data_IF_594421391808
#
_entry.id   IF_594421391808
#
_cell.length_a   1.000
_cell.length_b   1.000
_cell.length_c   1.000
_cell.angle_alpha   90.00
_cell.angle_beta   90.00
_cell.angle_gamma   90.00
#
_symmetry.space_group_name_H-M   'P 1'
#
loop_
_entity.id
_entity.type
_entity.pdbx_description
1 polymer ?
#
# COMPACT_ATOMS: atom_id res chain seq x y z
N UNK A 1 -3.72 -18.55 -13.27
CA UNK A 1 -2.47 -18.53 -14.33
C UNK A 1 -2.04 -18.14 -15.46
N UNK A 2 -1.14 -17.59 -14.94
CA UNK A 2 -0.58 -16.32 -16.41
C UNK A 2 0.70 -17.14 -17.19
N UNK A 3 0.89 -17.07 -18.49
CA UNK A 3 1.69 -17.57 -19.00
C UNK A 3 2.04 -16.33 -20.23
N UNK A 4 3.35 -16.13 -20.40
CA UNK A 4 4.19 -15.39 -21.66
C UNK A 4 4.64 -16.04 -22.62
N UNK A 5 4.56 -15.77 -23.80
CA UNK A 5 5.46 -16.60 -24.72
C UNK A 5 5.95 -15.97 -25.58
N UNK A 6 6.98 -16.04 -26.32
CA UNK A 6 7.59 -15.43 -27.70
C UNK A 6 7.90 -16.48 -28.55
N UNK A 7 7.83 -16.25 -29.80
CA UNK A 7 8.13 -16.76 -31.21
C UNK A 7 9.16 -16.18 -32.21
N UNK A 8 10.03 -16.19 -32.16
CA UNK A 8 11.25 -15.97 -33.23
C UNK A 8 11.63 -16.68 -34.18
N UNK A 9 11.54 -16.36 -35.33
CA UNK A 9 12.04 -16.93 -36.72
C UNK A 9 12.68 -15.75 -37.65
N UNK A 10 13.29 -16.21 -39.14
CA UNK A 10 13.61 -15.35 -39.39
C UNK A 10 12.52 -13.84 -40.57
N UNK A 11 11.48 -14.12 -40.36
CA UNK A 11 10.53 -13.32 -40.82
C UNK A 11 9.48 -13.07 -39.49
N UNK A 12 9.32 -13.60 -38.68
CA UNK A 12 8.25 -13.37 -37.38
C UNK A 12 9.09 -13.02 -35.79
N UNK A 13 8.33 -12.09 -35.52
CA UNK A 13 9.16 -11.81 -33.96
C UNK A 13 7.53 -11.63 -33.32
N UNK A 14 6.98 -12.49 -32.31
CA UNK A 14 5.79 -12.84 -32.49
C UNK A 14 6.10 -13.19 -30.78
N UNK A 15 4.67 -12.23 -29.86
CA UNK A 15 4.34 -12.24 -28.56
C UNK A 15 2.94 -13.44 -28.92
N UNK A 16 2.43 -14.24 -27.19
CA UNK A 16 1.41 -14.54 -27.28
C UNK A 16 1.45 -14.48 -25.53
N UNK A 17 0.44 -14.57 -24.97
CA UNK A 17 0.21 -14.34 -23.69
C UNK A 17 -1.47 -15.16 -23.17
N UNK A 18 -1.13 -15.83 -22.18
CA UNK A 18 -2.93 -16.33 -21.21
C UNK A 18 -2.78 -15.90 -19.73
N UNK A 19 -3.82 -15.30 -19.90
CA UNK A 19 -4.34 -14.74 -18.24
C UNK A 19 -5.84 -15.35 -18.07
N UNK A 20 -6.01 -16.09 -16.62
CA UNK A 20 -6.74 -16.92 -16.38
C UNK A 20 -7.46 -16.81 -14.94
N UNK A 21 -8.70 -15.87 -14.94
CA UNK A 21 -9.30 -14.91 -14.03
C UNK A 21 -10.78 -15.87 -13.74
N UNK A 22 -11.01 -16.54 -12.88
CA UNK A 22 -12.10 -17.24 -12.13
C UNK A 22 -12.26 -18.04 -13.84
N UNK A 23 -13.43 -18.69 -13.75
CA UNK A 23 -14.16 -19.32 -14.89
C UNK A 23 -13.70 -18.61 -16.69
N UNK A 24 -13.03 -17.47 -16.31
CA UNK A 24 -12.52 -17.21 -17.68
C UNK A 24 -10.85 -17.24 -18.01
N UNK A 25 -10.58 -16.83 -19.14
CA UNK A 25 -9.46 -16.66 -19.77
C UNK A 25 -9.70 -14.99 -21.12
N UNK A 26 -8.51 -14.64 -20.64
CA UNK A 26 -8.25 -13.57 -21.45
C UNK A 26 -6.46 -14.10 -22.41
N UNK A 27 -6.42 -13.93 -24.06
CA UNK A 27 -4.94 -14.46 -24.37
C UNK A 27 -5.36 -13.24 -25.34
N UNK A 28 -3.70 -12.51 -25.51
CA UNK A 28 -3.36 -11.46 -25.98
C UNK A 28 -2.36 -11.93 -26.78
N UNK A 29 -2.33 -11.61 -28.24
CA UNK A 29 -0.88 -11.78 -29.51
C UNK A 29 -0.77 -11.40 -30.34
N UNK A 30 0.05 -10.44 -30.85
CA UNK A 30 0.67 -9.99 -31.61
C UNK A 30 2.31 -9.95 -32.16
N UNK A 31 2.82 -9.02 -32.66
CA UNK A 31 3.73 -8.87 -33.50
C UNK A 31 4.79 -8.32 -31.74
N UNK A 32 6.31 -8.41 -31.60
CA UNK A 32 6.63 -8.08 -30.45
C UNK A 32 6.92 -6.62 -30.64
N UNK A 33 6.67 -5.92 -29.56
CA UNK A 33 6.75 -4.70 -29.04
C UNK A 33 4.99 -3.85 -29.61
N UNK A 34 4.12 -4.23 -30.06
CA UNK A 34 2.85 -3.78 -30.04
C UNK A 34 1.90 -4.29 -29.06
N UNK A 35 0.76 -3.30 -29.12
CA UNK A 35 -0.39 -3.78 -27.70
C UNK A 35 -1.00 -4.89 -28.28
N UNK A 36 -0.57 -5.26 -29.91
CA UNK A 36 -1.69 -7.15 -29.64
C UNK A 36 -3.22 -6.94 -29.89
N UNK A 37 -3.41 -7.68 -29.67
CA UNK A 37 -4.85 -8.02 -29.68
C UNK A 37 -5.20 -9.15 -28.88
N UNK A 38 -6.33 -8.54 -28.31
CA UNK A 38 -6.77 -9.32 -26.77
C UNK A 38 -8.20 -10.28 -27.09
N UNK A 39 -8.56 -11.25 -26.73
CA UNK A 39 -9.84 -12.22 -26.96
C UNK A 39 -9.91 -12.58 -25.65
N UNK A 40 -10.81 -12.67 -25.06
CA UNK A 40 -11.84 -13.00 -23.94
C UNK A 40 -12.92 -14.47 -24.17
N UNK A 41 -12.12 -15.38 -23.17
CA UNK A 41 -13.32 -16.75 -23.44
C UNK A 41 -13.74 -16.74 -21.83
N UNK A 42 -14.74 -17.03 -22.10
CA UNK A 42 -15.55 -17.66 -20.53
C UNK A 42 -15.99 -18.72 -20.28
N UNK A 43 -16.37 -19.41 -19.47
CA UNK A 43 -16.52 -20.91 -19.28
C UNK A 43 -17.75 -21.78 -18.40
N UNK A 44 -18.03 -22.38 -17.74
CA UNK A 44 -18.93 -22.74 -17.20
C UNK A 44 -19.16 -22.58 -15.88
N UNK A 45 -17.71 -23.77 -15.82
CA UNK A 45 -16.65 -23.48 -14.37
C UNK A 45 -14.84 -22.77 -14.57
N UNK A 46 -14.72 -22.79 -13.41
CA UNK A 46 -13.05 -22.61 -13.27
C UNK A 46 -12.25 -23.89 -13.90
N UNK A 47 -12.91 -24.74 -13.27
CA UNK A 47 -11.86 -26.02 -14.01
C UNK A 47 -12.06 -26.40 -15.95
N UNK A 48 -12.84 -26.08 -16.31
CA UNK A 48 -13.14 -26.24 -17.30
C UNK A 48 -12.29 -24.82 -18.35
N UNK A 49 -12.22 -23.92 -17.61
CA UNK A 49 -11.05 -22.82 -18.36
C UNK A 49 -10.06 -23.19 -17.99
N UNK A 50 -9.52 -23.76 -17.38
CA UNK A 50 -8.05 -23.97 -16.67
C UNK A 50 -7.80 -24.89 -17.74
N UNK A 51 -8.67 -26.50 -18.11
CA UNK A 51 -7.78 -26.90 -18.75
C UNK A 51 -7.87 -26.53 -20.23
N UNK A 52 -9.02 -25.82 -20.88
CA UNK A 52 -8.89 -25.39 -22.05
C UNK A 52 -7.61 -24.15 -21.78
N UNK A 53 -7.22 -23.63 -21.05
CA UNK A 53 -5.82 -23.01 -21.09
C UNK A 53 -5.01 -23.79 -21.29
N UNK A 54 -4.63 -24.79 -20.37
CA UNK A 54 -4.07 -25.51 -20.62
C UNK A 54 -3.48 -26.07 -21.49
N UNK A 55 -4.43 -26.77 -22.27
CA UNK A 55 -4.39 -26.91 -23.97
C UNK A 55 -3.79 -26.16 -24.77
N UNK A 56 -4.25 -24.62 -24.68
CA UNK A 56 -3.75 -23.42 -25.34
C UNK A 56 -2.12 -23.53 -25.47
N UNK A 57 -1.52 -23.27 -23.86
CA UNK A 57 -0.49 -23.31 -23.60
C UNK A 57 0.65 -24.45 -24.30
N UNK A 58 0.23 -25.38 -24.29
CA UNK A 58 0.90 -27.21 -24.72
C UNK A 58 0.61 -26.80 -26.32
N UNK A 59 -0.34 -26.71 -26.93
CA UNK A 59 -0.30 -26.37 -28.27
C UNK A 59 0.52 -25.43 -28.64
N UNK A 60 0.83 -24.03 -28.23
CA UNK A 60 2.06 -22.95 -28.20
C UNK A 60 3.37 -23.36 -28.43
N UNK A 61 3.52 -24.40 -27.14
CA UNK A 61 4.81 -24.38 -27.02
C UNK A 61 5.46 -25.69 -28.25
N UNK A 62 4.21 -26.52 -28.41
CA UNK A 62 4.57 -27.35 -29.63
C UNK A 62 4.80 -26.60 -30.68
N UNK A 63 4.24 -25.70 -31.11
CA UNK A 63 4.43 -24.73 -32.39
C UNK A 63 5.82 -23.98 -32.41
N UNK A 64 6.64 -24.26 -31.01
CA UNK A 64 8.12 -23.79 -30.94
C UNK A 64 8.00 -22.06 -30.27
N UNK A 65 6.81 -21.70 -29.64
CA UNK A 65 6.74 -20.84 -28.68
C UNK A 65 7.82 -21.70 -27.99
N UNK A 66 8.35 -19.99 -27.29
CA UNK A 66 9.66 -20.33 -26.06
C UNK A 66 9.05 -19.51 -24.83
N UNK A 67 8.79 -20.15 -23.52
CA UNK A 67 8.64 -19.14 -22.33
C UNK A 67 9.77 -18.49 -22.67
N UNK A 68 9.39 -16.74 -22.20
CA UNK A 68 10.68 -15.56 -22.23
C UNK A 68 10.84 -15.59 -20.66
N UNK A 69 12.30 -16.27 -20.92
CA UNK A 69 12.98 -16.33 -19.84
C UNK A 69 13.96 -14.74 -20.16
N UNK A 70 13.75 -13.94 -18.92
CA UNK A 70 14.53 -12.51 -19.36
C UNK A 70 16.12 -13.18 -18.92
N UNK A 71 16.75 -13.53 -19.60
CA UNK A 71 18.47 -13.33 -19.71
C UNK A 71 18.58 -11.93 -20.18
N UNK A 72 19.16 -11.03 -19.29
CA UNK A 72 19.47 -10.13 -19.41
C UNK A 72 21.11 -10.22 -19.37
N UNK A 73 21.84 -10.09 -20.42
CA UNK A 73 23.38 -9.82 -20.81
C UNK A 73 23.55 -8.77 -19.74
N UNK A 74 24.28 -8.84 -19.05
CA UNK A 74 25.49 -8.03 -18.33
C UNK A 74 25.22 -6.34 -18.32
N UNK A 75 24.93 -5.91 -17.46
CA UNK A 75 25.33 -4.80 -16.86
C UNK A 75 24.96 -4.79 -15.58
N UNK A 76 25.84 -4.20 -14.55
CA UNK A 76 25.69 -4.21 -13.13
C UNK A 76 24.62 -3.13 -13.00
N UNK A 77 23.46 -3.69 -12.11
CA UNK A 77 22.99 -3.20 -10.73
C UNK A 77 22.51 -4.05 -9.99
N UNK A 78 22.59 -4.36 -8.78
CA UNK A 78 21.78 -5.10 -7.84
C UNK A 78 20.55 -4.74 -7.34
N UNK A 79 19.08 -5.54 -8.24
CA UNK A 79 18.43 -6.12 -7.76
C UNK A 79 17.66 -7.57 -7.75
N UNK A 80 17.84 -7.66 -6.51
CA UNK A 80 17.57 -9.20 -6.37
C UNK A 80 16.35 -9.81 -6.87
N UNK A 81 15.95 -9.89 -7.99
CA UNK A 81 14.64 -10.92 -8.71
C UNK A 81 14.86 -12.13 -8.20
N UNK A 82 14.23 -12.72 -7.15
CA UNK A 82 14.09 -14.35 -6.66
C UNK A 82 13.64 -14.86 -7.99
N UNK A 83 14.12 -16.10 -8.30
CA UNK A 83 13.66 -16.91 -9.29
C UNK A 83 12.42 -17.78 -8.92
N UNK A 84 11.57 -18.27 -9.50
CA UNK A 84 10.28 -19.06 -8.87
C UNK A 84 10.65 -20.06 -7.92
N UNK A 85 12.11 -20.69 -8.53
CA UNK A 85 12.80 -21.78 -7.88
C UNK A 85 14.13 -21.33 -6.73
N UNK A 86 13.61 -20.14 -6.13
CA UNK A 86 14.70 -19.73 -4.73
C UNK A 86 13.94 -19.66 -3.78
N UNK A 87 12.65 -18.97 -3.85
CA UNK A 87 11.71 -18.66 -3.04
C UNK A 87 11.34 -20.34 -2.45
N UNK A 88 11.17 -20.94 -3.24
CA UNK A 88 11.17 -22.42 -2.82
C UNK A 88 11.28 -23.61 -1.92
N UNK A 89 13.00 -23.16 -2.32
CA UNK A 89 14.23 -23.71 -1.52
C UNK A 89 13.94 -23.20 -0.30
N UNK A 90 13.71 -21.81 0.14
CA UNK A 90 13.94 -20.96 1.07
C UNK A 90 12.96 -21.56 2.02
N UNK A 91 11.33 -21.66 1.49
CA UNK A 91 10.27 -22.11 2.28
C UNK A 91 10.52 -23.77 2.71
N UNK A 92 10.93 -24.57 1.58
CA UNK A 92 10.96 -26.29 2.10
C UNK A 92 12.33 -25.99 3.50
N UNK A 93 13.02 -24.94 3.12
CA UNK A 93 14.01 -24.96 4.52
C UNK A 93 13.47 -24.73 5.76
N UNK A 94 12.54 -23.75 5.76
CA UNK A 94 11.68 -23.29 6.87
C UNK A 94 10.35 -24.63 7.56
N UNK A 95 10.09 -25.32 6.59
CA UNK A 95 9.22 -26.40 7.06
C UNK A 95 9.92 -27.17 7.42
N UNK A 96 11.05 -27.51 7.18
CA UNK A 96 12.13 -28.73 7.66
C UNK A 96 12.89 -28.18 8.87
N UNK A 97 13.07 -27.55 8.94
CA UNK A 97 13.59 -26.40 10.27
C UNK A 97 13.21 -26.86 12.20
N UNK A 98 13.94 -26.91 12.37
CA UNK A 98 14.38 -27.50 13.75
C UNK A 98 13.93 -26.66 14.25
N UNK A 99 13.75 -25.28 14.49
CA UNK A 99 14.04 -24.06 15.03
C UNK A 99 13.11 -23.15 14.05
N UNK A 100 11.88 -23.66 13.97
CA UNK A 100 10.56 -23.05 13.13
C UNK A 100 10.62 -21.63 13.53
N UNK A 101 10.06 -21.56 14.86
CA UNK A 101 9.84 -20.35 15.48
C UNK A 101 10.86 -18.79 15.44
N UNK A 102 12.01 -19.09 15.30
CA UNK A 102 12.97 -18.14 15.04
C UNK A 102 13.59 -18.35 12.93
N UNK A 103 12.91 -19.56 12.72
CA UNK A 103 13.32 -19.18 11.22
C UNK A 103 12.22 -18.34 10.61
N UNK A 104 10.69 -18.29 11.12
CA UNK A 104 9.98 -17.60 10.63
C UNK A 104 9.68 -16.17 10.87
N UNK A 105 10.48 -16.20 12.47
CA UNK A 105 10.58 -14.95 12.94
C UNK A 105 11.64 -14.04 11.71
N UNK A 106 13.00 -15.04 11.30
CA UNK A 106 13.52 -14.16 10.35
C UNK A 106 13.30 -13.87 9.24
N UNK A 107 12.38 -14.49 8.64
CA UNK A 107 11.98 -15.21 7.19
C UNK A 107 10.47 -13.59 7.01
N UNK A 108 9.94 -13.44 8.41
CA UNK A 108 9.12 -12.48 8.11
C UNK A 108 9.70 -11.34 8.75
N UNK A 109 10.55 -10.87 9.17
CA UNK A 109 11.54 -9.51 9.98
C UNK A 109 11.57 -8.89 8.81
N UNK A 110 11.17 -8.30 7.49
CA UNK A 110 10.63 -7.47 6.78
C UNK A 110 9.29 -7.01 7.10
N UNK A 111 8.13 -7.40 7.74
CA UNK A 111 7.01 -6.93 8.55
C UNK A 111 7.39 -5.99 10.12
N UNK A 112 8.57 -5.81 10.39
CA UNK A 112 8.74 -5.13 11.48
C UNK A 112 9.95 -3.98 11.18
N UNK A 113 8.84 -3.29 9.80
CA UNK A 113 9.01 -2.26 9.63
C UNK A 113 9.31 -0.86 10.12
N UNK A 114 8.84 -0.56 11.05
CA UNK A 114 8.47 0.62 12.15
C UNK A 114 9.55 0.59 13.23
N UNK A 115 10.27 1.35 13.93
CA UNK A 115 10.60 0.87 14.97
C UNK A 115 9.83 0.66 16.38
N UNK A 116 10.90 -0.65 16.57
CA UNK A 116 10.31 -1.28 17.95
C UNK A 116 9.12 -2.76 17.59
N UNK A 117 8.92 -3.25 16.50
CA UNK A 117 8.25 -4.39 16.23
C UNK A 117 9.12 -5.45 16.85
N UNK A 118 10.18 -5.21 16.47
CA UNK A 118 11.14 -6.81 16.71
C UNK A 118 11.20 -7.54 17.60
N UNK A 119 10.21 -7.00 18.27
CA UNK A 119 9.59 -8.22 19.68
C UNK A 119 8.62 -8.55 19.46
N UNK A 120 7.57 -7.49 18.43
CA UNK A 120 6.24 -8.03 18.08
C UNK A 120 6.17 -9.18 17.19
N UNK A 121 7.24 -9.34 16.08
CA UNK A 121 6.65 -10.10 15.34
C UNK A 121 7.48 -11.26 16.02
N UNK A 122 8.34 -11.89 16.85
CA UNK A 122 9.06 -12.67 17.47
C UNK A 122 8.00 -13.18 18.72
N UNK A 123 7.21 -12.70 19.28
CA UNK A 123 6.02 -12.76 19.73
C UNK A 123 4.77 -13.44 18.67
N UNK A 124 4.30 -13.16 17.31
CA UNK A 124 3.65 -13.95 16.96
C UNK A 124 4.31 -15.21 16.55
N UNK A 125 5.49 -15.66 16.22
CA UNK A 125 5.75 -16.57 15.63
C UNK A 125 6.16 -17.66 17.05
N UNK A 126 6.22 -17.32 17.94
CA UNK A 126 6.32 -18.16 19.03
C UNK A 126 5.36 -18.97 19.11
N UNK A 127 4.06 -18.27 18.71
CA UNK A 127 2.79 -19.09 18.61
C UNK A 127 2.50 -20.12 17.50
N UNK A 128 3.47 -20.34 16.83
CA UNK A 128 3.62 -21.29 15.50
C UNK A 128 3.24 -22.71 15.99
N UNK A 129 2.67 -23.55 15.09
CA UNK A 129 2.38 -24.62 15.26
C UNK A 129 2.75 -25.85 14.47
N UNK A 130 2.67 -25.28 13.14
CA UNK A 130 2.93 -26.05 11.78
C UNK A 130 2.93 -25.08 10.54
N UNK A 131 4.33 -25.47 9.76
CA UNK A 131 4.21 -24.71 8.59
C UNK A 131 4.12 -25.72 7.54
N UNK A 132 3.76 -25.51 6.37
CA UNK A 132 3.21 -26.18 5.29
C UNK A 132 3.05 -25.48 4.01
N UNK A 133 3.55 -26.00 3.00
CA UNK A 133 3.64 -25.20 1.33
C UNK A 133 2.64 -25.98 0.71
N UNK A 134 1.31 -25.12 0.19
CA UNK A 134 0.45 -25.42 -1.27
C UNK A 134 0.71 -25.32 -2.30
N UNK A 135 1.54 -25.29 -2.96
CA UNK A 135 1.57 -24.78 -4.54
C UNK A 135 2.84 -23.79 -4.19
N UNK A 136 1.78 -22.31 -4.95
CA UNK A 136 3.14 -21.12 -4.22
C UNK A 136 2.12 -20.26 -2.82
N UNK A 137 1.87 -20.91 -2.21
CA UNK A 137 1.68 -20.55 -1.01
C UNK A 137 2.26 -21.20 0.53
N UNK A 138 2.79 -20.17 1.14
CA UNK A 138 3.25 -20.57 2.26
C UNK A 138 2.43 -20.22 3.78
N UNK A 139 2.02 -21.43 4.39
CA UNK A 139 1.25 -21.32 5.48
C UNK A 139 1.42 -21.34 6.46
N UNK A 140 1.11 -20.56 7.24
CA UNK A 140 1.65 -21.15 8.77
C UNK A 140 -0.02 -20.89 10.13
N UNK A 141 0.32 -22.09 10.68
CA UNK A 141 -0.86 -22.29 11.47
C UNK A 141 -0.59 -22.26 12.70
N UNK A 142 -1.05 -21.41 13.50
CA UNK A 142 -1.15 -21.13 14.43
C UNK A 142 -1.52 -22.12 16.02
N UNK A 143 -1.32 -22.09 17.06
CA UNK A 143 -1.70 -22.67 18.43
C UNK A 143 -3.28 -22.63 18.87
N UNK A 144 -3.35 -21.11 18.30
CA UNK A 144 -4.92 -20.95 18.74
C UNK A 144 -6.25 -21.43 17.52
N UNK A 145 -4.81 -21.96 16.50
CA UNK A 145 -6.20 -22.55 15.42
C UNK A 145 -5.86 -21.36 14.06
N UNK A 146 -5.83 -20.10 13.85
CA UNK A 146 -5.22 -19.23 13.19
C UNK A 146 -4.34 -19.22 12.04
N UNK A 147 -4.64 -19.16 11.02
CA UNK A 147 -3.74 -19.39 9.57
C UNK A 147 -3.50 -18.08 9.20
N UNK A 148 -2.24 -17.66 8.80
CA UNK A 148 -1.22 -16.88 8.09
C UNK A 148 -0.94 -17.76 6.60
N UNK A 149 -1.36 -17.13 5.25
CA UNK A 149 -1.02 -17.51 4.26
C UNK A 149 -0.12 -16.24 3.51
N UNK A 150 0.83 -16.72 2.99
CA UNK A 150 1.74 -15.98 2.61
C UNK A 150 2.02 -16.19 0.94
N UNK A 151 1.80 -15.85 -0.11
CA UNK A 151 1.49 -15.93 -1.46
C UNK A 151 3.25 -15.62 -1.97
N UNK A 152 3.73 -16.55 -2.88
CA UNK A 152 4.93 -16.30 -3.34
C UNK A 152 5.04 -14.75 -3.80
N UNK A 153 6.65 -13.80 -3.74
CA UNK A 153 7.11 -13.10 -4.13
C UNK A 153 6.31 -12.05 -5.80
N UNK A 154 6.02 -11.00 -5.62
CA UNK A 154 4.87 -10.43 -6.45
C UNK A 154 6.28 -9.77 -7.00
N UNK A 155 6.02 -8.90 -8.34
CA UNK A 155 6.46 -7.82 -9.07
C UNK A 155 6.70 -6.05 -8.18
N UNK A 156 7.55 -5.61 -7.43
CA UNK A 156 7.80 -4.97 -7.08
C UNK A 156 7.03 -3.59 -8.03
N UNK A 157 7.85 -3.99 -9.34
CA UNK A 157 7.95 -2.55 -10.38
C UNK A 157 6.39 -2.61 -11.22
N UNK A 158 5.39 -3.19 -10.73
CA UNK A 158 4.02 -3.30 -10.96
C UNK A 158 3.05 -2.08 -10.08
N UNK A 159 4.04 -1.52 -8.59
CA UNK A 159 3.27 -0.87 -7.67
C UNK A 159 4.07 -0.06 -7.99
N UNK A 160 4.65 0.62 -8.64
CA UNK A 160 5.55 2.05 -8.59
C UNK A 160 4.92 2.96 -7.80
N UNK A 161 3.75 3.45 -7.65
CA UNK A 161 2.75 4.47 -7.06
C UNK A 161 2.95 4.70 -5.32
N UNK A 162 3.23 2.92 -4.79
CA UNK A 162 3.09 2.38 -3.20
C UNK A 162 4.63 2.96 -2.91
N UNK A 163 4.39 3.10 -1.65
CA UNK A 163 5.90 3.14 -0.48
C UNK A 163 6.92 2.04 -0.57
N UNK A 164 7.67 2.36 -0.57
CA UNK A 164 9.17 1.66 -0.36
C UNK A 164 9.27 0.73 0.32
N UNK A 165 8.76 0.36 1.85
CA UNK A 165 8.43 -0.26 2.67
C UNK A 165 6.87 -1.02 2.08
N UNK A 166 6.20 -0.78 1.65
CA UNK A 166 5.00 -1.70 0.92
C UNK A 166 5.93 -2.89 -0.22
N UNK A 167 6.76 -1.95 -1.10
CA UNK A 167 7.58 -2.88 -2.03
C UNK A 167 8.34 -3.48 -1.65
N UNK A 168 8.85 -3.64 -0.70
CA UNK A 168 9.66 -4.36 0.10
C UNK A 168 8.98 -5.39 0.42
N UNK A 169 7.77 -5.31 0.71
CA UNK A 169 6.91 -6.57 1.48
C UNK A 169 6.43 -7.39 0.11
N UNK A 170 6.30 -6.86 -1.17
CA UNK A 170 5.86 -7.32 -2.17
C UNK A 170 7.30 -8.48 -3.11
N UNK A 171 8.22 -7.81 -2.34
CA UNK A 171 9.65 -8.84 -2.93
C UNK A 171 9.76 -9.55 -2.29
N UNK A 172 8.92 -9.94 -1.17
CA UNK A 172 8.45 -11.00 -0.56
C UNK A 172 7.53 -12.04 -0.57
N UNK A 173 6.83 -11.29 -0.33
CA UNK A 173 5.33 -12.34 -0.42
C UNK A 173 4.16 -10.62 -1.44
N UNK A 174 3.64 -11.57 -2.47
CA UNK A 174 2.54 -10.64 -3.36
C UNK A 174 1.93 -10.00 -2.51
N UNK A 175 1.10 -10.86 -1.53
CA UNK A 175 -0.28 -11.33 -0.52
C UNK A 175 0.36 -12.24 0.64
N UNK A 176 0.08 -11.46 1.58
CA UNK A 176 -0.55 -11.90 2.90
C UNK A 176 -1.93 -12.21 3.67
N UNK A 177 -2.41 -13.36 4.10
CA UNK A 177 -4.09 -13.23 3.86
C UNK A 177 -4.37 -13.90 5.82
N UNK A 178 -5.10 -13.23 6.57
CA UNK A 178 -5.66 -14.25 7.45
C UNK A 178 -7.29 -14.96 7.02
N UNK A 179 -7.77 -15.06 8.30
CA UNK A 179 -9.22 -14.96 8.07
C UNK A 179 -10.20 -13.76 7.43
N UNK A 180 -9.44 -12.49 8.41
CA UNK A 180 -10.14 -11.45 8.49
C UNK A 180 -9.46 -10.31 7.69
N UNK A 181 -8.47 -10.51 7.52
CA UNK A 181 -7.38 -9.72 7.12
C UNK A 181 -6.36 -10.08 5.57
N UNK A 182 -6.63 -9.02 4.56
CA UNK A 182 -5.36 -8.95 3.42
C UNK A 182 -4.54 -8.01 3.14
N UNK A 183 -3.54 -8.20 3.23
CA UNK A 183 -2.39 -7.11 2.82
C UNK A 183 -1.55 -7.74 1.62
N UNK A 184 -1.34 -6.59 0.77
CA UNK A 184 -1.09 -6.58 -0.73
C UNK A 184 -1.69 -5.58 -1.24
N UNK A 185 -1.94 -5.39 -2.66
CA UNK A 185 -2.95 -4.73 -3.33
C UNK A 185 -3.80 -4.74 -3.22
N UNK A 186 -5.20 -4.35 -2.41
CA UNK A 186 -6.62 -4.08 -2.46
C UNK A 186 -6.95 -3.42 -3.19
N UNK A 187 -8.45 -4.39 -3.61
CA UNK A 187 -9.53 -3.31 -4.19
C UNK A 187 -10.30 -2.65 -3.18
N UNK A 188 -10.42 -0.52 -3.27
CA UNK A 188 -10.79 -0.19 -2.70
C UNK A 188 -11.98 1.02 -3.54
N UNK A 189 -13.34 0.63 -3.58
CA UNK A 189 -14.57 1.31 -3.75
C UNK A 189 -14.60 2.75 -3.14
N UNK A 190 -13.86 3.56 -4.13
CA UNK A 190 -13.81 5.30 -4.14
C UNK A 190 -15.07 5.67 -4.33
N UNK A 191 -16.03 5.04 -5.63
CA UNK A 191 -17.10 5.36 -5.68
C UNK A 191 -18.20 5.80 -4.76
N UNK A 192 -18.23 4.90 -3.68
CA UNK A 192 -19.19 5.18 -2.60
C UNK A 192 -19.17 6.42 -1.87
N UNK A 193 -18.15 7.04 -2.32
CA UNK A 193 -18.20 8.36 -1.39
C UNK A 193 -18.18 9.82 -2.44
N UNK A 194 -19.08 10.86 -2.11
CA UNK A 194 -19.21 12.08 -2.53
C UNK A 194 -18.54 13.25 -1.85
N UNK A 195 -18.92 14.25 -2.56
CA UNK A 195 -18.46 15.63 -2.35
C UNK A 195 -18.75 16.10 -1.07
N UNK A 196 -17.70 16.11 0.16
CA UNK A 196 -18.62 16.58 1.57
C UNK A 196 -17.91 15.55 2.33
N UNK A 197 -17.82 14.03 1.54
CA UNK A 197 -17.16 12.89 2.30
C UNK A 197 -15.95 12.80 2.75
N UNK A 198 -15.39 12.83 4.12
CA UNK A 198 -14.15 12.89 4.77
C UNK A 198 -13.20 12.30 3.43
N UNK A 199 -13.51 10.82 2.81
CA UNK A 199 -12.40 10.68 2.06
C UNK A 199 -12.30 11.19 0.65
N UNK A 200 -13.95 11.44 0.34
CA UNK A 200 -13.39 12.72 -1.32
C UNK A 200 -12.64 13.63 -0.72
N UNK A 201 -12.72 14.71 -0.01
CA UNK A 201 -12.43 16.02 -0.03
C UNK A 201 -10.67 15.28 0.58
N UNK A 202 -10.33 14.26 1.47
CA UNK A 202 -9.14 14.08 1.54
C UNK A 202 -8.12 13.72 -0.02
N UNK A 203 -8.69 13.19 -0.96
CA UNK A 203 -7.98 12.76 -1.82
C UNK A 203 -8.53 13.30 -3.10
N UNK A 204 -9.60 15.01 -2.92
CA UNK A 204 -9.92 16.21 -4.13
C UNK A 204 -10.20 15.03 -5.29
N UNK A 205 -11.02 14.35 -4.36
CA UNK A 205 -11.77 13.41 -5.54
C UNK A 205 -10.93 12.22 -6.34
N UNK A 206 -9.76 12.27 -6.37
CA UNK A 206 -8.47 11.73 -7.57
C UNK A 206 -9.09 9.77 -7.23
N UNK A 207 -9.67 9.28 -6.83
CA UNK A 207 -9.58 7.92 -7.30
C UNK A 207 -7.92 7.56 -7.24
N UNK A 208 -7.68 7.75 -8.55
CA UNK A 208 -6.34 7.30 -8.97
C UNK A 208 -4.85 7.56 -8.06
N UNK A 209 -5.43 8.03 -7.22
CA UNK A 209 -4.45 8.15 -6.47
C UNK A 209 -4.55 7.65 -5.01
N UNK A 210 -5.43 7.07 -4.94
CA UNK A 210 -5.64 5.94 -3.49
C UNK A 210 -5.12 4.99 -3.39
N UNK A 211 -4.73 4.68 -2.75
CA UNK A 211 -3.40 3.21 -2.73
C UNK A 211 -4.08 2.42 -1.03
N UNK A 212 -4.71 1.58 -1.76
CA UNK A 212 -5.08 0.52 -0.57
C UNK A 212 -4.18 -0.97 -0.19
N UNK A 213 -3.16 -0.89 0.68
CA UNK A 213 -2.22 -2.01 1.53
C UNK A 213 -3.03 -2.80 2.15
N UNK A 214 -3.98 -2.56 2.72
CA UNK A 214 -4.61 -3.91 3.62
C UNK A 214 -6.01 -3.51 4.24
N UNK A 215 -6.80 -4.26 3.84
CA UNK A 215 -8.41 -4.80 3.98
C UNK A 215 -8.59 -5.76 5.23
N UNK A 216 -9.64 -5.17 5.43
CA UNK A 216 -10.65 -6.29 6.39
C UNK A 216 -11.96 -7.20 5.61
N UNK A 217 -12.13 -8.09 5.46
CA UNK A 217 -12.81 -9.00 5.07
C UNK A 217 -14.34 -8.14 5.93
N UNK A 218 -14.33 -7.34 6.81
CA UNK A 218 -15.77 -6.87 6.63
C UNK A 218 -16.00 -5.55 6.32
N UNK A 219 -15.34 -5.14 5.35
CA UNK A 219 -15.38 -3.76 4.81
C UNK A 219 -14.62 -2.71 5.21
N UNK A 220 -13.41 -3.06 6.16
CA UNK A 220 -12.54 -2.33 6.57
C UNK A 220 -11.94 -2.04 6.27
N UNK A 221 -11.15 -0.54 5.30
CA UNK A 221 -10.31 -0.78 4.39
C UNK A 221 -9.81 0.33 5.11
N UNK A 222 -7.83 0.06 4.67
CA UNK A 222 -6.87 1.30 5.27
C UNK A 222 -6.29 1.52 3.75
N UNK A 223 -6.32 3.04 3.67
CA UNK A 223 -5.68 3.68 3.16
C UNK A 223 -4.24 4.67 3.02
N UNK A 224 -3.41 4.59 2.24
CA UNK A 224 -2.37 5.25 2.32
C UNK A 224 -3.18 7.04 2.39
N UNK A 225 -2.63 7.69 3.27
CA UNK A 225 -2.79 9.17 3.28
C UNK A 225 -1.76 9.88 2.12
N UNK A 226 -2.91 10.88 1.27
CA UNK A 226 -1.99 11.82 0.79
C UNK A 226 -1.01 12.56 0.99
N UNK A 227 -1.29 13.45 1.61
CA UNK A 227 -0.43 14.25 2.14
C UNK A 227 1.01 14.07 3.75
N UNK A 228 -0.57 13.56 5.07
CA UNK A 228 0.44 13.03 5.78
C UNK A 228 1.85 11.93 5.65
N UNK A 229 2.41 12.15 6.80
CA UNK A 229 3.07 11.47 6.83
C UNK A 229 3.69 10.62 8.02
N UNK A 230 4.24 9.77 8.29
CA UNK A 230 5.19 9.07 9.66
C UNK A 230 6.76 9.20 9.61
N UNK A 231 7.16 9.03 10.67
CA UNK A 231 8.19 9.54 11.21
C UNK A 231 9.65 9.42 9.93
N UNK A 232 9.39 7.71 9.01
CA UNK A 232 9.94 7.48 8.59
C UNK A 232 10.00 7.84 6.46
N UNK A 233 9.21 9.13 6.60
CA UNK A 233 8.86 9.76 5.83
C UNK A 233 7.96 9.59 4.32
N UNK A 234 7.47 8.30 4.80
CA UNK A 234 6.35 7.20 4.15
C UNK A 234 5.28 7.79 4.48
N UNK A 235 3.91 7.66 3.85
CA UNK A 235 2.35 7.99 4.16
C UNK A 235 2.25 7.75 5.11
N UNK A 236 1.24 7.95 5.93
CA UNK A 236 0.11 7.51 7.25
C UNK A 236 -0.18 6.73 6.69
N UNK A 237 -1.30 5.73 7.34
CA UNK A 237 -2.18 5.19 6.90
C UNK A 237 -3.50 5.44 7.55
N UNK A 238 -4.50 5.52 6.29
CA UNK A 238 -5.94 6.36 6.93
C UNK A 238 -7.00 4.93 6.86
N UNK A 239 -7.78 4.86 8.58
CA UNK A 239 -8.31 3.67 8.16
C UNK A 239 -9.79 3.94 7.70
N UNK A 240 -10.79 3.83 6.71
CA UNK A 240 -12.01 3.86 6.46
C UNK A 240 -13.02 2.51 6.75
N UNK A 241 -13.81 2.87 8.29
CA UNK A 241 -14.17 1.85 8.62
C UNK A 241 -15.66 2.65 8.01
N UNK A 242 -16.31 1.83 7.69
CA UNK A 242 -17.84 1.94 7.05
C UNK A 242 -19.47 1.99 8.10
N UNK A 243 -18.93 1.75 8.93
CA UNK A 243 -19.65 1.94 10.44
C UNK A 243 -19.27 2.74 11.30
N UNK A 244 -18.41 3.65 11.46
CA UNK A 244 -18.13 4.85 12.57
C UNK A 244 -17.89 6.18 11.52
N UNK A 245 -18.58 7.29 11.73
CA UNK A 245 -18.63 8.58 11.23
C UNK A 245 -17.31 9.03 12.05
N UNK A 246 -17.48 8.98 13.08
CA UNK A 246 -16.97 9.54 14.63
C UNK A 246 -15.42 8.92 14.41
N UNK A 247 -14.49 10.72 13.79
CA UNK A 247 -13.09 10.72 14.14
C UNK A 247 -12.03 9.15 14.19
N UNK A 248 -12.02 8.99 12.83
CA UNK A 248 -10.64 7.91 12.60
C UNK A 248 -9.52 8.68 12.44
N UNK A 249 -8.63 8.55 12.79
CA UNK A 249 -7.31 8.95 13.25
C UNK A 249 -6.02 8.04 12.50
N UNK A 250 -5.42 8.89 11.52
CA UNK A 250 -4.51 8.20 10.43
C UNK A 250 -3.36 7.31 11.46
N UNK A 251 -2.92 6.61 11.03
CA UNK A 251 -1.96 5.82 11.88
C UNK A 251 -0.46 5.59 11.57
N UNK A 252 0.75 6.18 12.24
CA UNK A 252 2.00 6.50 11.75
C UNK A 252 2.97 5.19 12.29
N UNK A 253 2.43 3.91 11.72
CA UNK A 253 2.85 2.96 11.16
C UNK A 253 3.61 3.07 9.84
N UNK A 254 4.70 1.89 9.56
CA UNK A 254 4.57 1.44 7.86
C UNK A 254 3.36 0.20 8.21
N UNK A 255 3.34 0.03 6.72
CA UNK A 255 2.15 -0.94 6.61
C UNK A 255 2.61 -2.41 6.73
N UNK A 256 3.76 -2.81 6.89
CA UNK A 256 4.40 -3.90 7.83
C UNK A 256 4.18 -4.04 9.73
N UNK A 257 4.34 -3.04 9.99
CA UNK A 257 4.15 -3.01 11.49
C UNK A 257 2.58 -2.80 11.77
N UNK A 258 1.67 -1.68 11.06
CA UNK A 258 0.54 -2.03 11.09
C UNK A 258 0.34 -3.49 10.93
N UNK A 259 0.55 -4.09 10.20
CA UNK A 259 -0.28 -5.32 9.59
C UNK A 259 -0.05 -6.30 11.21
N UNK A 260 1.47 -6.67 11.22
CA UNK A 260 1.83 -6.99 13.13
C UNK A 260 1.14 -6.60 13.89
N UNK A 261 0.45 -5.74 14.46
CA UNK A 261 -0.51 -5.30 15.25
C UNK A 261 -1.95 -5.74 15.19
N UNK A 262 -2.12 -5.81 13.84
CA UNK A 262 -3.27 -5.89 13.46
C UNK A 262 -3.74 -7.66 13.57
N UNK A 263 -2.38 -8.55 13.72
CA UNK A 263 -2.25 -9.89 13.89
C UNK A 263 -2.26 -9.95 15.23
N UNK A 264 -1.41 -8.82 15.94
CA UNK A 264 -1.61 -9.67 17.33
C UNK A 264 -2.95 -8.83 17.78
N UNK A 265 -3.84 -8.21 17.70
CA UNK A 265 -5.23 -8.38 17.76
C UNK A 265 -6.00 -9.16 17.07
N UNK A 266 -6.07 -10.20 15.87
CA UNK A 266 -7.04 -10.89 15.76
C UNK A 266 -6.22 -12.25 16.66
N UNK A 267 -5.27 -12.61 16.71
CA UNK A 267 -4.73 -13.56 17.18
C UNK A 267 -4.92 -13.51 18.85
N UNK A 268 -5.00 -12.60 19.26
CA UNK A 268 -5.37 -12.65 20.65
C UNK A 268 -3.83 -12.45 21.63
N UNK A 269 -3.32 -11.98 21.07
CA UNK A 269 -1.56 -12.37 21.44
C UNK A 269 -1.49 -10.76 22.51
N UNK A 270 -1.18 -10.79 23.57
CA UNK A 270 -0.60 -9.87 24.36
C UNK A 270 0.66 -9.50 24.43
N UNK A 271 1.00 -8.35 23.61
CA UNK A 271 2.49 -7.97 23.79
C UNK A 271 1.92 -6.30 23.81
N UNK A 272 3.13 -5.61 24.34
CA UNK A 272 3.05 -3.57 24.15
C UNK A 272 3.56 -3.41 22.53
N UNK A 273 2.26 -3.15 22.13
CA UNK A 273 2.67 -2.23 21.02
C UNK A 273 3.43 -0.83 21.15
N UNK A 274 4.56 -0.85 20.64
CA UNK A 274 5.36 0.47 20.11
C UNK A 274 3.86 1.52 20.29
N UNK A 275 4.14 2.61 20.30
CA UNK A 275 3.52 3.81 20.43
C UNK A 275 3.46 4.74 19.33
N UNK A 276 2.12 4.74 19.09
CA UNK A 276 1.86 5.47 17.43
C UNK A 276 1.45 7.26 17.57
N UNK A 277 2.95 7.59 17.20
CA UNK A 277 3.32 8.80 17.21
C UNK A 277 2.98 9.06 16.10
N UNK A 278 2.23 10.54 15.84
CA UNK A 278 2.19 11.54 15.06
C UNK A 278 3.58 11.88 15.13
N UNK A 279 4.17 12.34 13.93
CA UNK A 279 5.59 12.97 14.01
C UNK A 279 5.13 14.61 13.73
N UNK A 280 5.93 15.19 14.92
CA UNK A 280 5.58 16.78 15.08
C UNK A 280 5.81 17.14 14.00
N UNK A 281 4.34 17.71 13.60
CA UNK A 281 4.01 18.46 12.83
C UNK A 281 4.81 19.72 12.46
N UNK A 282 5.67 20.50 12.15
CA UNK A 282 6.18 21.53 12.24
C UNK A 282 5.16 22.56 11.62
N UNK A 283 4.18 22.34 11.09
CA UNK A 283 3.32 23.21 10.64
C UNK A 283 1.68 23.32 11.37
N UNK A 284 1.41 21.98 11.72
CA UNK A 284 0.23 22.08 13.10
C UNK A 284 0.92 22.48 13.79
N UNK A 285 1.92 22.68 14.57
CA UNK A 285 2.09 23.81 15.51
C UNK A 285 2.41 24.98 15.36
N UNK A 286 2.17 25.30 14.04
CA UNK A 286 2.04 26.59 13.25
C UNK A 286 0.31 26.74 13.14
N UNK A 287 -0.01 25.99 12.87
CA UNK A 287 -1.67 26.20 12.32
C UNK A 287 -2.62 26.55 13.96
N UNK A 288 -2.15 25.64 14.54
CA UNK A 288 -2.69 25.85 15.81
C UNK A 288 -2.49 26.61 17.26
N UNK A 289 -1.52 27.33 16.86
CA UNK A 289 -0.89 27.93 17.59
C UNK A 289 -0.26 29.58 16.91
N UNK A 290 -0.77 29.84 15.48
CA UNK A 290 -0.29 30.15 14.69
C UNK A 290 -0.86 32.09 15.19
N UNK A 291 -2.46 31.69 15.66
CA UNK A 291 -2.41 33.37 16.11
C UNK A 291 -1.71 33.53 17.39
N UNK A 292 -2.14 32.63 17.79
CA UNK A 292 -1.67 32.94 19.36
C UNK A 292 0.29 34.09 19.48
N UNK A 293 1.05 32.99 18.54
CA UNK A 293 1.94 33.79 18.64
C UNK A 293 2.10 34.92 17.62
N UNK A 294 1.20 35.51 16.88
CA UNK A 294 0.95 36.66 16.24
C UNK A 294 1.90 37.85 17.36
N UNK A 295 2.19 39.41 16.51
CA UNK A 295 2.23 39.99 17.57
C UNK A 295 0.82 41.24 17.91
N UNK A 296 0.75 41.98 18.35
CA UNK A 296 -0.88 42.65 18.71
C UNK A 296 -1.32 43.35 17.46
N UNK A 297 0.24 44.12 16.65
CA UNK A 297 0.10 44.55 15.78
C UNK A 297 -0.53 44.06 14.53
N UNK A 298 -0.10 42.66 14.36
CA UNK A 298 -0.75 41.83 13.44
C UNK A 298 -1.76 41.35 13.71
N UNK A 299 -1.96 40.67 15.04
CA UNK A 299 -3.52 40.48 15.37
C UNK A 299 -4.73 41.74 14.86
N UNK A 300 -4.48 42.32 15.45
CA UNK A 300 -5.42 43.81 14.90
C UNK A 300 -5.27 44.23 13.42
N UNK A 301 -4.38 43.72 12.94
CA UNK A 301 -4.51 43.87 11.55
C UNK A 301 -5.49 43.00 10.45
N UNK A 302 -5.11 41.83 11.79
CA UNK A 302 -6.24 40.99 10.73
C UNK A 302 -7.53 40.78 10.97
N UNK A 303 -7.88 41.36 12.20
CA UNK A 303 -9.42 41.38 13.23
C UNK A 303 -9.74 43.29 12.11
N UNK A 304 -9.02 43.86 11.57
CA UNK A 304 -9.56 44.80 10.52
C UNK A 304 -10.04 44.37 9.21
N UNK A 305 -9.19 43.43 8.72
CA UNK A 305 -10.29 42.66 7.68
C UNK A 305 -11.87 42.30 7.68
N UNK A 306 -12.21 42.24 9.11
CA UNK A 306 -13.24 41.50 9.38
C UNK A 306 -14.71 42.27 9.89
N UNK A 307 -15.88 42.61 9.24
CA UNK A 307 -16.56 43.36 10.03
C UNK A 307 -16.57 43.30 11.13
N UNK A 308 -17.03 41.92 12.38
CA UNK A 308 -17.29 41.78 13.43
C UNK A 308 -15.82 41.69 14.11
N UNK A 309 -15.15 42.77 14.95
CA UNK A 309 -14.15 43.00 15.07
C UNK A 309 -13.94 42.51 16.60
N UNK A 310 -15.02 42.10 17.48
CA UNK A 310 -15.34 41.06 18.62
C UNK A 310 -14.74 39.65 18.62
N UNK A 311 -15.20 39.20 17.61
CA UNK A 311 -14.67 37.68 17.04
C UNK A 311 -13.16 37.59 17.00
N UNK A 312 -12.56 36.85 16.94
CA UNK A 312 -11.22 36.38 16.70
C UNK A 312 -11.65 35.30 15.51
N UNK A 313 -10.68 36.02 13.98
CA UNK A 313 -10.90 35.21 12.94
C UNK A 313 -9.62 34.07 13.30
N UNK A 314 -10.26 32.91 12.75
CA UNK A 314 -9.45 31.35 12.63
C UNK A 314 -8.40 31.60 10.92
N UNK A 315 -7.40 30.61 11.26
CA UNK A 315 -6.69 30.35 10.85
C UNK A 315 -6.81 30.70 9.00
N UNK A 316 -8.18 29.76 9.11
CA UNK A 316 -8.71 29.23 7.64
C UNK A 316 -9.73 30.48 7.08
N UNK A 317 -10.10 31.23 8.53
CA UNK A 317 -10.74 32.45 7.57
C UNK A 317 -9.75 33.52 7.37
N UNK A 318 -8.74 33.54 7.58
CA UNK A 318 -7.63 34.86 7.03
C UNK A 318 -7.22 33.98 6.12
N UNK A 319 -6.98 32.80 5.10
CA UNK A 319 -6.66 32.41 4.19
C UNK A 319 -7.43 32.48 3.27
N UNK A 320 -8.89 32.33 3.23
CA UNK A 320 -9.73 33.02 2.63
C UNK A 320 -9.52 35.19 1.68
N UNK A 321 -8.62 35.42 2.24
CA UNK A 321 -8.27 36.93 2.17
C UNK A 321 -7.55 36.83 0.79
N UNK A 322 -7.99 37.58 -0.08
CA UNK A 322 -7.33 37.67 -1.50
C UNK A 322 -6.57 39.02 -1.81
N UNK A 323 -7.14 40.15 -0.58
CA UNK A 323 -6.00 41.18 -0.01
C UNK A 323 -6.01 41.34 1.34
N UNK A 324 -5.03 42.07 1.50
CA UNK A 324 -4.36 42.13 3.41
C UNK A 324 -4.28 43.93 3.50
N UNK A 325 -4.85 44.60 3.44
CA UNK A 325 -4.74 46.36 4.16
C UNK A 325 -4.22 46.30 5.50
N UNK A 326 -2.89 46.65 4.83
CA UNK A 326 -1.67 46.76 6.25
C UNK A 326 -1.95 48.49 6.43
N UNK A 327 -2.18 49.46 5.71
CA UNK A 327 -2.37 50.54 6.05
C UNK A 327 -2.89 51.00 7.32
N UNK A 328 -1.86 51.90 7.84
CA UNK A 328 -2.06 52.69 9.35
C UNK A 328 -1.81 51.66 10.24
N UNK A 329 -1.04 50.22 9.79
CA UNK A 329 -0.55 49.33 11.35
C UNK A 329 1.08 49.96 11.33
N UNK A 330 1.44 48.95 12.19
CA UNK A 330 2.80 49.32 12.92
C UNK A 330 3.55 47.84 12.64
N UNK A 331 3.34 47.24 11.88
CA UNK A 331 3.82 46.16 11.16
C UNK A 331 5.10 46.24 10.61
N UNK A 332 6.20 45.84 11.23
CA UNK A 332 7.68 45.46 10.99
C UNK A 332 8.27 44.52 10.55
N UNK A 333 7.41 43.25 10.19
CA UNK A 333 7.92 42.09 9.53
C UNK A 333 7.31 41.33 8.72
N UNK A 334 7.09 40.48 7.64
CA UNK A 334 6.20 40.10 7.06
C UNK A 334 5.86 39.04 7.22
N UNK A 335 6.62 38.17 8.42
CA UNK A 335 6.90 36.76 8.71
C UNK A 335 5.58 35.99 8.75
N UNK A 336 4.45 36.70 9.24
CA UNK A 336 3.00 35.67 9.36
C UNK A 336 2.53 35.49 8.21
N UNK A 337 3.07 36.47 7.26
CA UNK A 337 2.38 36.06 6.03
C UNK A 337 3.26 34.80 4.93
N UNK A 338 4.41 34.51 5.65
CA UNK A 338 5.09 33.32 4.48
C UNK A 338 4.60 32.52 5.18
N UNK A 339 3.42 31.68 5.93
CA UNK A 339 3.27 30.66 6.91
C UNK A 339 1.66 30.57 5.79
N UNK A 340 1.28 31.48 5.17
CA UNK A 340 -0.10 31.67 4.36
C UNK A 340 0.23 31.25 3.35
N UNK A 341 1.46 31.87 2.94
CA UNK A 341 1.53 31.77 1.57
C UNK A 341 2.05 30.35 1.52
N UNK A 342 2.75 30.02 1.98
CA UNK A 342 3.16 28.40 1.93
C UNK A 342 1.49 27.41 2.11
N UNK A 343 0.51 27.49 2.79
CA UNK A 343 -0.67 27.15 2.31
C UNK A 343 -1.39 26.92 1.15
N UNK A 344 -1.64 28.36 0.94
CA UNK A 344 -1.93 29.26 -0.59
C UNK A 344 -1.48 28.70 -1.53
N UNK A 345 0.11 27.80 -1.34
CA UNK A 345 0.73 27.70 -2.88
C UNK A 345 0.64 25.71 -2.45
N UNK A 346 0.28 25.41 -1.38
CA UNK A 346 0.00 23.30 -1.64
C UNK A 346 -1.02 23.35 -1.45
N UNK A 347 -2.12 24.09 -1.50
CA UNK A 347 -3.70 23.95 -2.28
C UNK A 347 -3.76 24.73 -3.47
#
# INVERSE_FOLDING_TARGET
MNHQLTFKDDKSDKFWNIEVSGNSFTVTYGKTGTSGTSQTKTFETEETCIKEAQKLLSEKLKKGYIEGNIQTSSQKEKTSVQTPNDFHKEWEKIVNSKDLQNDLTKHFSYLADSSGFEPVIRKIFEHTNVVKINGNTLIVEFKNGNTLTAESPGNPSSYKKFPKSFLKLIEKHNTLKTNRLELGKCYFDFDIFDEGDRVYEIFDGKESNVLCPLKFMDNSDWIYHPTEKNKEGEPAIFPIIHELEDEINPVYYNIGSLFLKQLCDEFEIKIEIPVDERPVDPSADLKTNWWSNLSDAWKQAFRNQFENKDKEPTFETILTLERLNLNDSTISDLKPLEALLAEKNSN
#
